data_IF_330768776180
#
_entry.id   IF_330768776180
#
_cell.length_a   1.000
_cell.length_b   1.000
_cell.length_c   1.000
_cell.angle_alpha   90.00
_cell.angle_beta   90.00
_cell.angle_gamma   90.00
#
_symmetry.space_group_name_H-M   'P 1'
#
loop_
_entity.id
_entity.type
_entity.pdbx_description
1 polymer ?
#
# COMPACT_ATOMS: atom_id res chain seq x y z
N UNK A 1 57.74 -10.30 29.64
CA UNK A 1 56.25 -9.59 29.68
C UNK A 1 55.89 -9.82 28.64
N UNK A 2 54.63 -10.71 28.13
CA UNK A 2 54.08 -10.74 26.76
C UNK A 2 52.77 -9.40 26.63
N UNK A 3 52.70 -8.52 25.71
CA UNK A 3 51.87 -7.85 25.70
C UNK A 3 50.38 -8.06 25.09
N UNK A 4 49.40 -8.09 25.59
CA UNK A 4 48.79 -8.55 25.41
C UNK A 4 47.82 -7.31 24.40
N UNK A 5 47.46 -7.88 23.22
CA UNK A 5 47.21 -6.60 22.05
C UNK A 5 45.63 -6.50 22.19
N UNK A 6 45.39 -5.79 22.06
CA UNK A 6 43.94 -5.60 22.40
C UNK A 6 42.79 -5.80 20.94
N UNK A 7 42.16 -6.83 20.78
CA UNK A 7 41.54 -7.31 19.72
C UNK A 7 40.28 -6.01 19.59
N UNK A 8 40.81 -5.13 18.22
CA UNK A 8 39.89 -3.94 17.58
C UNK A 8 38.35 -5.17 17.46
N UNK A 9 37.24 -4.98 18.35
CA UNK A 9 36.20 -5.45 17.86
C UNK A 9 35.59 -4.70 16.38
N UNK A 10 35.75 -5.64 15.17
CA UNK A 10 35.09 -5.08 13.98
C UNK A 10 33.92 -4.92 14.14
N UNK A 11 33.20 -3.47 13.68
CA UNK A 11 31.60 -3.31 13.98
C UNK A 11 31.15 -3.94 13.19
N UNK A 12 29.82 -4.90 12.84
CA UNK A 12 29.28 -5.25 11.81
C UNK A 12 29.05 -4.59 11.08
N UNK A 13 29.64 -4.42 9.79
CA UNK A 13 28.83 -3.65 8.39
C UNK A 13 27.96 -4.24 8.08
N UNK A 14 26.79 -3.49 8.17
CA UNK A 14 25.36 -3.93 8.33
C UNK A 14 24.63 -3.54 6.75
N UNK A 15 25.13 -4.31 5.94
CA UNK A 15 24.45 -4.58 4.61
C UNK A 15 22.77 -3.89 4.70
N UNK A 16 22.54 -2.41 4.33
CA UNK A 16 20.86 -2.31 3.92
C UNK A 16 20.00 -3.34 3.37
N UNK A 17 19.03 -3.98 3.54
CA UNK A 17 18.14 -4.42 2.71
C UNK A 17 17.14 -3.07 2.20
N UNK A 18 17.65 -2.23 1.18
CA UNK A 18 16.56 -1.39 0.51
C UNK A 18 15.44 -1.68 0.17
N UNK A 19 14.54 -1.75 0.43
CA UNK A 19 13.07 -1.64 -0.15
C UNK A 19 12.40 -0.96 -0.87
N UNK A 20 13.05 -0.64 -2.26
CA UNK A 20 12.62 0.47 -3.19
C UNK A 20 11.38 0.03 -4.36
N UNK A 21 11.10 1.32 -4.40
CA UNK A 21 9.54 1.26 -5.04
C UNK A 21 8.28 0.24 -4.88
N UNK A 22 7.26 0.25 -4.48
CA UNK A 22 6.02 0.11 -4.96
C UNK A 22 5.47 0.97 -6.41
N UNK A 23 5.45 0.38 -7.56
CA UNK A 23 4.75 0.76 -8.56
C UNK A 23 3.24 0.71 -8.74
N UNK A 24 2.77 1.72 -8.31
CA UNK A 24 1.15 2.06 -8.12
C UNK A 24 0.60 1.78 -9.71
N UNK A 25 -0.45 1.20 -10.36
CA UNK A 25 -1.26 0.81 -11.55
C UNK A 25 -2.29 1.41 -11.00
N UNK A 26 -3.02 2.30 -11.95
CA UNK A 26 -4.41 2.49 -11.50
C UNK A 26 -5.14 1.91 -12.90
N UNK A 27 -6.36 1.01 -12.27
CA UNK A 27 -6.65 0.56 -13.41
C UNK A 27 -8.49 1.02 -12.93
N UNK A 28 -8.74 1.88 -14.52
CA UNK A 28 -10.33 2.94 -14.10
C UNK A 28 -11.29 1.67 -14.66
N UNK A 29 -12.46 1.45 -13.89
CA UNK A 29 -13.60 0.96 -14.44
C UNK A 29 -14.56 2.21 -15.36
N UNK A 30 -14.26 2.87 -15.42
CA UNK A 30 -14.87 3.86 -16.53
C UNK A 30 -14.07 5.19 -16.23
N UNK A 31 -14.40 5.89 -17.19
CA UNK A 31 -14.02 7.29 -17.53
C UNK A 31 -14.33 8.43 -16.26
N UNK A 32 -14.83 8.14 -15.52
CA UNK A 32 -15.67 8.39 -14.34
C UNK A 32 -14.94 8.45 -12.93
N UNK A 33 -14.41 6.64 -12.71
CA UNK A 33 -13.89 6.21 -12.00
C UNK A 33 -12.47 6.22 -11.37
N UNK A 34 -11.77 7.08 -10.78
CA UNK A 34 -10.40 7.00 -10.47
C UNK A 34 -9.76 6.43 -9.46
N UNK A 35 -8.52 5.99 -9.46
CA UNK A 35 -8.11 5.22 -8.16
C UNK A 35 -6.83 4.85 -7.85
N UNK A 36 -5.95 5.51 -7.14
CA UNK A 36 -4.08 5.50 -6.82
C UNK A 36 -3.61 5.58 -5.94
N UNK A 37 -2.81 5.04 -5.69
CA UNK A 37 -1.78 4.87 -4.79
C UNK A 37 -0.35 5.53 -4.96
N UNK A 38 0.36 6.57 -4.21
CA UNK A 38 1.47 7.17 -3.87
C UNK A 38 2.30 6.17 -4.27
N UNK A 39 3.82 6.34 -4.93
CA UNK A 39 4.84 4.73 -4.83
C UNK A 39 4.91 5.40 -3.13
N UNK A 40 5.28 3.68 -2.57
CA UNK A 40 5.57 3.76 -1.57
C UNK A 40 6.87 3.26 -1.04
N UNK A 41 7.93 3.73 -0.64
CA UNK A 41 9.23 3.13 -0.33
C UNK A 41 9.16 2.98 1.32
N UNK A 42 9.34 1.53 1.72
CA UNK A 42 9.18 0.86 3.05
C UNK A 42 10.78 1.32 3.04
N UNK A 43 11.20 1.07 4.71
CA UNK A 43 12.77 1.34 5.57
C UNK A 43 13.34 0.35 5.18
N UNK A 44 14.45 0.33 5.50
CA UNK A 44 15.60 -0.34 5.03
C UNK A 44 15.71 -1.44 6.29
N UNK A 45 16.03 -2.78 6.18
CA UNK A 45 15.92 -3.49 7.22
C UNK A 45 17.63 -3.62 7.20
N UNK A 46 18.35 -4.19 8.21
CA UNK A 46 19.18 -4.87 8.12
C UNK A 46 19.20 -6.66 7.93
N UNK A 47 20.56 -7.20 7.56
CA UNK A 47 20.51 -8.24 6.81
C UNK A 47 20.20 -8.95 8.49
N UNK A 48 18.87 -10.31 8.30
CA UNK A 48 18.97 -11.29 9.80
C UNK A 48 18.69 -12.16 9.35
N UNK A 49 19.33 -13.18 10.20
CA UNK A 49 19.03 -15.04 10.15
C UNK A 49 17.34 -15.00 10.74
N UNK A 50 16.74 -14.40 10.90
CA UNK A 50 15.45 -14.58 11.74
C UNK A 50 14.71 -12.86 10.96
N UNK A 51 12.95 -13.79 10.83
CA UNK A 51 12.28 -13.18 9.65
C UNK A 51 12.13 -11.45 10.45
N UNK A 52 12.19 -10.77 9.98
CA UNK A 52 11.90 -9.57 10.13
C UNK A 52 10.76 -8.96 10.19
N UNK A 53 9.96 -7.55 10.71
CA UNK A 53 9.19 -7.15 9.71
C UNK A 53 9.14 -5.28 9.79
N UNK A 54 8.72 -4.25 8.83
CA UNK A 54 9.17 -3.25 8.24
C UNK A 54 7.55 -3.18 7.82
N UNK A 55 7.57 -1.52 8.10
CA UNK A 55 6.16 -0.93 8.12
C UNK A 55 6.48 0.57 7.52
N UNK A 56 5.29 0.20 5.91
CA UNK A 56 4.96 2.03 5.72
C UNK A 56 3.74 2.23 5.43
N UNK A 57 3.63 3.68 4.73
CA UNK A 57 2.45 4.03 4.69
C UNK A 57 2.27 4.59 3.14
N UNK A 58 1.04 4.56 2.89
CA UNK A 58 0.55 4.90 1.43
C UNK A 58 -0.55 5.57 1.66
N UNK A 59 -0.62 6.22 0.45
CA UNK A 59 -1.94 7.30 0.33
C UNK A 59 -2.56 6.97 -0.83
N UNK A 60 -4.02 6.74 -0.97
CA UNK A 60 -4.96 5.83 -1.56
C UNK A 60 -5.80 7.78 -1.96
N UNK A 61 -5.54 7.66 -3.38
CA UNK A 61 -6.40 8.83 -3.39
C UNK A 61 -8.06 7.81 -4.77
N UNK A 62 -9.16 8.22 -4.56
CA UNK A 62 -10.36 7.54 -5.00
C UNK A 62 -11.06 8.59 -5.66
N UNK A 63 -11.61 9.17 -6.87
CA UNK A 63 -12.18 10.09 -7.85
C UNK A 63 -13.14 9.58 -8.46
N UNK A 64 -14.61 9.97 -7.88
CA UNK A 64 -15.46 9.33 -8.84
C UNK A 64 -16.11 10.91 -9.17
N UNK A 65 -16.01 11.19 -10.63
CA UNK A 65 -16.16 12.73 -11.36
C UNK A 65 -17.78 12.50 -11.79
N UNK A 66 -18.24 11.27 -11.79
CA UNK A 66 -19.53 10.85 -11.86
C UNK A 66 -20.58 11.97 -12.06
N UNK A 67 -20.93 12.66 -12.78
CA UNK A 67 -21.95 13.84 -12.86
C UNK A 67 -21.95 15.35 -11.91
N UNK A 68 -21.00 15.33 -10.99
CA UNK A 68 -20.48 16.63 -10.08
C UNK A 68 -20.07 17.63 -11.19
N UNK A 69 -19.87 17.29 -12.82
CA UNK A 69 -19.58 18.35 -13.24
C UNK A 69 -20.84 18.44 -14.27
N UNK A 70 -21.94 17.70 -14.20
CA UNK A 70 -23.47 18.70 -14.61
C UNK A 70 -24.00 19.67 -13.46
N UNK A 71 -23.71 19.98 -12.02
CA UNK A 71 -24.50 20.62 -11.08
C UNK A 71 -25.45 19.97 -10.88
N UNK A 72 -26.20 18.77 -11.45
CA UNK A 72 -27.18 17.82 -11.06
C UNK A 72 -26.20 16.90 -9.77
N UNK A 73 -27.35 17.26 -8.55
CA UNK A 73 -26.89 16.93 -7.25
C UNK A 73 -27.38 14.78 -7.39
N UNK A 74 -26.78 14.46 -8.03
CA UNK A 74 -27.02 13.17 -8.53
C UNK A 74 -26.24 12.00 -7.58
N UNK A 75 -26.81 11.58 -6.80
CA UNK A 75 -25.90 10.40 -5.68
C UNK A 75 -25.36 10.08 -6.23
N UNK A 76 -23.71 9.92 -6.21
CA UNK A 76 -22.87 8.74 -6.50
C UNK A 76 -22.79 7.37 -6.82
N UNK A 77 -22.54 6.57 -7.94
CA UNK A 77 -23.02 5.05 -8.30
C UNK A 77 -22.86 4.39 -7.55
N UNK A 78 -21.63 4.27 -6.39
CA UNK A 78 -21.26 3.60 -5.38
C UNK A 78 -19.89 2.80 -5.79
N UNK A 79 -18.87 3.17 -5.31
CA UNK A 79 -17.77 2.44 -5.47
C UNK A 79 -17.05 1.74 -4.45
N UNK A 80 -16.01 1.00 -5.13
CA UNK A 80 -15.26 -0.09 -4.28
C UNK A 80 -13.37 0.21 -4.44
N UNK A 81 -12.89 0.33 -4.03
CA UNK A 81 -11.63 0.14 -4.19
C UNK A 81 -10.81 -0.96 -3.68
N UNK A 82 -10.08 -1.67 -4.57
CA UNK A 82 -9.16 -2.89 -3.88
C UNK A 82 -7.74 -2.78 -4.26
N UNK A 83 -7.18 -3.18 -3.75
CA UNK A 83 -5.71 -3.23 -4.01
C UNK A 83 -4.95 -4.42 -4.08
N UNK A 84 -4.01 -5.28 -4.50
CA UNK A 84 -3.50 -6.45 -4.82
C UNK A 84 -2.13 -6.16 -5.14
N UNK A 85 -0.94 -6.54 -4.52
CA UNK A 85 0.40 -6.74 -4.96
C UNK A 85 0.71 -7.98 -5.61
N UNK A 86 2.24 -7.84 -6.66
CA UNK A 86 2.89 -8.20 -7.13
C UNK A 86 4.00 -8.52 -6.04
N UNK A 87 4.65 -10.33 -6.15
CA UNK A 87 5.64 -10.52 -5.49
C UNK A 87 7.05 -9.18 -5.45
N UNK A 88 7.72 -9.48 -4.22
CA UNK A 88 8.44 -8.14 -4.49
C UNK A 88 10.24 -9.05 -4.96
N UNK A 89 10.48 -8.67 -6.45
CA UNK A 89 11.61 -9.01 -7.24
C UNK A 89 12.98 -8.80 -6.94
N UNK A 90 13.45 -9.49 -6.55
CA UNK A 90 14.73 -8.90 -6.35
C UNK A 90 15.89 -8.37 -7.10
N UNK A 91 16.44 -7.40 -7.40
CA UNK A 91 18.07 -6.70 -8.02
C UNK A 91 18.39 -6.28 -6.92
N UNK A 92 19.87 -7.17 -7.16
CA UNK A 92 21.03 -6.39 -6.48
C UNK A 92 22.48 -7.82 -6.97
N UNK A 93 23.58 -7.92 -6.56
CA UNK A 93 24.73 -8.11 -6.35
C UNK A 93 24.65 -9.83 -6.16
N UNK A 94 23.51 -9.94 -5.26
CA UNK A 94 23.68 -11.59 -5.00
C UNK A 94 23.17 -12.26 -4.93
N UNK A 95 22.10 -12.63 -5.93
CA UNK A 95 21.29 -13.49 -6.72
C UNK A 95 20.40 -13.86 -5.69
N UNK A 96 19.53 -12.99 -4.77
CA UNK A 96 18.77 -13.35 -3.76
C UNK A 96 16.84 -13.86 -4.69
N UNK A 97 16.06 -13.72 -3.84
CA UNK A 97 15.08 -14.47 -4.78
C UNK A 97 14.21 -13.69 -4.06
N UNK A 98 13.16 -13.69 -4.95
CA UNK A 98 11.66 -12.48 -4.85
C UNK A 98 11.41 -12.81 -3.47
N UNK A 99 10.48 -12.05 -2.60
CA UNK A 99 9.57 -12.45 -1.57
C UNK A 99 8.53 -12.12 -2.32
N UNK A 100 7.70 -13.32 -1.66
CA UNK A 100 6.11 -13.69 -1.62
C UNK A 100 4.96 -12.85 -1.73
N UNK A 101 4.37 -12.42 -2.35
CA UNK A 101 3.30 -11.09 -2.58
C UNK A 101 2.50 -11.20 -1.02
N UNK A 102 2.22 -12.77 -0.45
CA UNK A 102 1.48 -13.18 0.52
C UNK A 102 2.04 -12.43 2.03
N UNK A 103 3.45 -11.88 2.06
CA UNK A 103 4.60 -11.00 2.58
C UNK A 103 3.82 -9.74 3.14
N UNK A 104 3.58 -9.19 2.05
CA UNK A 104 3.14 -7.74 2.43
C UNK A 104 1.78 -7.34 2.64
N UNK A 105 1.23 -6.88 3.66
CA UNK A 105 0.02 -7.15 3.92
C UNK A 105 -0.72 -5.66 4.13
N UNK A 106 -1.98 -4.91 4.49
CA UNK A 106 -2.59 -4.36 4.92
C UNK A 106 -2.73 -4.35 6.50
N UNK A 107 -1.87 -3.55 7.42
CA UNK A 107 -2.27 -3.20 8.58
C UNK A 107 -3.24 -2.62 9.02
N UNK A 108 -3.53 -1.38 8.91
CA UNK A 108 -4.52 -0.61 9.14
C UNK A 108 -4.90 0.15 8.20
N UNK A 109 -6.42 0.98 7.62
CA UNK A 109 -6.58 1.71 6.86
C UNK A 109 -7.39 2.93 8.05
N UNK A 110 -7.08 4.15 7.50
CA UNK A 110 -7.17 5.19 8.27
C UNK A 110 -8.79 5.29 7.88
N UNK A 111 -9.78 6.16 8.56
CA UNK A 111 -11.00 6.81 7.95
C UNK A 111 -10.57 7.70 6.70
N UNK A 112 -11.43 7.93 5.82
CA UNK A 112 -11.00 8.71 4.55
C UNK A 112 -11.59 10.05 4.88
N UNK A 113 -10.63 10.96 4.19
CA UNK A 113 -11.17 12.22 4.20
C UNK A 113 -11.38 12.90 2.91
N UNK A 114 -12.48 13.89 2.66
CA UNK A 114 -13.31 14.86 1.39
C UNK A 114 -12.46 15.60 1.26
N UNK A 115 -11.84 15.45 0.13
CA UNK A 115 -11.00 17.10 -0.30
C UNK A 115 -12.34 18.34 -0.77
N UNK A 116 -12.05 19.19 -1.09
CA UNK A 116 -12.77 20.19 -1.24
C UNK A 116 -13.50 19.98 -2.25
N UNK A 117 -14.95 20.42 -2.27
CA UNK A 117 -15.64 20.35 -3.85
C UNK A 117 -16.03 18.80 -3.52
N UNK A 118 -15.66 18.13 -2.86
CA UNK A 118 -16.56 16.64 -2.69
C UNK A 118 -17.78 16.59 -1.67
N UNK A 119 -18.79 15.17 -2.28
CA UNK A 119 -19.95 14.92 -1.05
C UNK A 119 -19.38 14.76 0.12
N UNK A 120 -19.87 15.12 1.30
CA UNK A 120 -19.47 14.53 2.32
C UNK A 120 -19.58 13.62 3.00
N UNK A 121 -18.59 13.12 3.51
CA UNK A 121 -18.87 11.84 4.13
C UNK A 121 -20.11 11.42 4.81
N UNK A 122 -20.63 10.22 4.75
CA UNK A 122 -22.33 9.81 5.13
C UNK A 122 -21.92 8.30 6.37
N UNK A 123 -21.74 9.02 7.14
CA UNK A 123 -21.45 7.69 8.15
C UNK A 123 -22.05 6.58 8.05
N UNK A 124 -23.03 6.13 7.28
CA UNK A 124 -23.46 4.91 6.68
C UNK A 124 -23.26 4.13 5.41
N UNK A 125 -23.27 5.44 4.98
CA UNK A 125 -23.15 5.09 3.35
C UNK A 125 -21.83 5.54 2.41
N UNK A 126 -20.88 5.99 3.32
CA UNK A 126 -19.55 6.45 2.93
C UNK A 126 -19.22 7.49 2.32
N UNK A 127 -17.91 8.15 1.53
CA UNK A 127 -16.71 6.80 1.37
C UNK A 127 -16.29 6.45 2.94
N UNK A 128 -15.95 5.27 3.19
CA UNK A 128 -15.33 4.43 4.62
C UNK A 128 -14.73 3.54 4.42
N UNK A 129 -13.85 3.35 5.16
CA UNK A 129 -12.87 2.28 5.26
C UNK A 129 -13.84 1.03 5.06
N UNK A 130 -13.10 -0.07 4.09
CA UNK A 130 -13.29 -1.53 4.19
C UNK A 130 -13.65 -1.85 5.42
N UNK A 131 -15.00 -3.01 6.05
CA UNK A 131 -15.29 -3.60 7.01
C UNK A 131 -13.82 -4.29 7.14
N UNK A 132 -13.25 -4.76 6.90
CA UNK A 132 -12.54 -6.19 7.08
C UNK A 132 -11.10 -6.06 6.11
N UNK A 133 -10.08 -4.95 6.34
CA UNK A 133 -9.47 -4.16 5.53
C UNK A 133 -7.96 -5.07 6.00
N UNK A 134 -7.61 -5.06 6.74
CA UNK A 134 -6.76 -5.69 6.85
C UNK A 134 -6.54 -7.25 6.85
N UNK A 135 -5.00 -7.79 6.51
CA UNK A 135 -4.39 -8.92 6.05
C UNK A 135 -3.84 -8.79 4.01
N UNK A 136 -3.47 -10.15 4.17
CA UNK A 136 -2.70 -9.96 3.28
C UNK A 136 -3.11 -9.70 1.39
N UNK A 137 -2.03 -8.95 0.83
CA UNK A 137 -2.11 -8.37 -0.54
C UNK A 137 -1.76 -9.13 -1.86
N UNK A 138 -1.28 -10.56 -1.50
CA UNK A 138 -1.63 -11.71 -2.63
C UNK A 138 -2.82 -11.58 -3.64
N UNK A 139 -4.04 -11.37 -2.61
CA UNK A 139 -5.04 -11.49 -3.61
C UNK A 139 -6.32 -9.89 -3.74
N UNK A 140 -7.25 -9.57 -4.16
CA UNK A 140 -7.72 -8.03 -3.96
C UNK A 140 -8.16 -7.94 -2.98
N UNK A 141 -7.56 -6.85 -2.37
CA UNK A 141 -8.50 -6.40 -0.99
C UNK A 141 -9.56 -5.36 -0.92
N UNK A 142 -10.30 -4.76 -0.36
CA UNK A 142 -11.34 -4.19 -0.35
C UNK A 142 -10.69 -3.52 1.05
N UNK A 143 -10.41 -2.06 0.22
CA UNK A 143 -9.51 -0.67 1.85
C UNK A 143 -10.41 0.72 1.52
N UNK A 144 -11.43 0.65 0.76
CA UNK A 144 -12.14 1.89 0.93
C UNK A 144 -13.46 1.44 -0.08
N UNK A 145 -14.63 2.09 0.37
CA UNK A 145 -15.92 1.94 -0.30
C UNK A 145 -17.04 3.23 -0.05
N UNK A 146 -18.05 3.18 -1.19
CA UNK A 146 -18.82 4.19 -0.92
C UNK A 146 -20.04 3.41 -1.47
N UNK A 147 -21.77 3.11 -0.78
CA UNK A 147 -22.63 2.69 -1.43
C UNK A 147 -23.06 3.42 -2.56
N UNK A 148 -24.10 3.09 -3.54
CA UNK A 148 -25.43 4.28 -4.23
C UNK A 148 -25.63 5.06 -3.75
N UNK A 149 -25.47 6.61 -4.08
CA UNK A 149 -25.99 7.88 -3.31
C UNK A 149 -24.88 8.47 -2.55
N UNK A 150 -23.43 7.67 -2.79
CA UNK A 150 -22.43 8.66 -2.14
C UNK A 150 -21.67 8.06 -2.67
N UNK A 151 -20.17 8.94 -2.45
CA UNK A 151 -18.89 8.87 -2.72
C UNK A 151 -18.63 9.65 -4.13
N UNK A 152 -19.13 10.85 -4.12
CA UNK A 152 -19.22 11.52 -5.73
C UNK A 152 -17.73 12.69 -5.09
N UNK A 153 -16.74 12.91 -5.73
CA UNK A 153 -15.63 14.00 -5.66
C UNK A 153 -14.55 12.94 -5.23
N UNK A 154 -13.26 13.79 -4.74
CA UNK A 154 -11.93 13.50 -4.26
C UNK A 154 -11.90 13.10 -3.17
N UNK A 155 -11.75 11.97 -3.03
CA UNK A 155 -11.41 11.28 -1.49
C UNK A 155 -9.89 10.84 -1.36
N UNK A 156 -9.15 10.99 0.22
CA UNK A 156 -7.73 10.69 0.33
C UNK A 156 -8.00 9.39 1.45
N UNK A 157 -7.14 8.33 1.86
CA UNK A 157 -7.34 7.28 2.78
C UNK A 157 -5.49 7.13 2.99
N UNK A 158 -5.29 6.76 4.22
CA UNK A 158 -4.25 6.18 4.77
C UNK A 158 -4.46 5.05 5.10
N UNK A 159 -3.50 4.25 4.18
CA UNK A 159 -2.89 2.74 4.24
C UNK A 159 -2.14 2.31 5.14
N UNK A 160 -1.67 1.88 6.24
CA UNK A 160 -0.85 1.48 6.90
C UNK A 160 -0.33 -0.09 6.06
N UNK A 161 0.95 -0.42 5.95
CA UNK A 161 1.20 -1.62 5.04
C UNK A 161 2.30 -2.40 6.19
N UNK A 162 2.55 -3.67 6.19
CA UNK A 162 2.95 -4.55 6.83
C UNK A 162 4.30 -5.38 5.76
N UNK A 163 5.49 -5.20 5.64
CA UNK A 163 6.17 -6.28 4.96
C UNK A 163 6.70 -7.42 5.82
N UNK A 164 6.62 -8.17 5.89
CA UNK A 164 7.23 -9.59 6.45
C UNK A 164 8.57 -10.10 5.83
N UNK A 165 10.10 -9.61 6.09
CA UNK A 165 10.95 -9.80 5.54
C UNK A 165 11.12 -11.53 6.10
N UNK A 166 11.31 -12.61 5.01
CA UNK A 166 12.07 -14.16 5.76
C UNK A 166 13.51 -13.84 6.17
N UNK A 167 13.66 -14.64 7.59
CA UNK A 167 15.00 -15.26 7.66
C UNK A 167 15.91 -14.93 6.49
N UNK A 168 17.20 -14.98 6.53
CA UNK A 168 18.28 -15.32 5.14
C UNK A 168 18.01 -14.32 4.09
N UNK A 169 16.94 -13.37 3.71
CA UNK A 169 16.67 -12.82 2.92
C UNK A 169 17.89 -12.03 2.36
N UNK A 170 18.29 -12.34 0.82
CA UNK A 170 19.37 -11.51 0.69
C UNK A 170 19.89 -10.00 0.44
N UNK A 171 20.41 -9.16 0.84
CA UNK A 171 20.95 -8.13 0.75
C UNK A 171 20.55 -7.41 -0.53
N UNK A 172 19.60 -6.53 -0.48
CA UNK A 172 19.51 -6.03 -2.13
C UNK A 172 18.03 -4.91 -2.25
N UNK A 173 18.20 -4.97 -3.42
CA UNK A 173 16.19 -4.21 -3.89
C UNK A 173 15.15 -5.00 -3.84
N UNK A 174 14.54 -4.94 -3.15
CA UNK A 174 13.44 -5.39 -3.66
C UNK A 174 12.00 -4.59 -3.91
N UNK A 175 11.02 -4.52 -5.48
CA UNK A 175 10.38 -4.04 -5.95
C UNK A 175 9.33 -4.98 -5.75
N UNK A 176 8.02 -4.23 -6.11
CA UNK A 176 6.79 -4.71 -6.40
C UNK A 176 5.97 -3.81 -7.35
N UNK A 177 5.10 -4.61 -7.89
CA UNK A 177 3.92 -3.71 -8.16
C UNK A 177 2.25 -3.84 -7.16
N UNK A 178 2.05 -2.53 -6.68
CA UNK A 178 0.90 -2.52 -6.32
C UNK A 178 -0.26 -1.75 -6.99
N UNK A 179 -0.75 -3.26 -7.46
CA UNK A 179 -2.33 -2.69 -8.35
C UNK A 179 -3.51 -1.95 -7.35
N UNK A 180 -4.02 -0.95 -7.83
CA UNK A 180 -4.81 -0.25 -7.08
C UNK A 180 -6.27 -0.54 -8.23
N UNK A 181 -7.10 -1.25 -7.64
CA UNK A 181 -8.73 -1.06 -9.00
C UNK A 181 -9.77 -0.60 -7.92
N UNK A 182 -10.52 0.54 -8.63
CA UNK A 182 -12.07 0.52 -8.73
C UNK A 182 -12.60 0.32 -9.42
N UNK A 183 -13.89 0.10 -8.95
CA UNK A 183 -15.35 -0.93 -9.87
C UNK A 183 -16.37 -0.02 -8.89
N UNK A 184 -17.72 0.00 -10.08
CA UNK A 184 -18.67 0.15 -9.75
C UNK A 184 -19.69 -0.68 -8.67
N UNK A 185 -20.26 -0.25 -7.68
CA UNK A 185 -20.69 -0.83 -6.50
C UNK A 185 -19.73 -1.13 -5.27
N UNK A 186 -20.39 -1.53 -4.25
CA UNK A 186 -19.84 -1.69 -2.81
C UNK A 186 -19.34 -2.90 -2.94
#
# INVERSE_FOLDING_TARGET
>A
MRAKRPRLGAAPVALPIAVLAVLALAVPASAALTASVENLEMPAVPYSHYPQTTSGRAVLTAEDSSLYALGLNLLGVGWNVTEQTSALVYSGPNQGTSIPAANLSVASVEAPVARTGSQPIHPTGGPKAAASPAGSLDTPRKVLQANSGYGAGTYTQGIALSLTIPAYTRAGTYTATLTTTISTGP
#
